data_IF_264264775015
#
_entry.id   IF_264264775015
#
_cell.length_a   1.000
_cell.length_b   1.000
_cell.length_c   1.000
_cell.angle_alpha   90.00
_cell.angle_beta   90.00
_cell.angle_gamma   90.00
#
_symmetry.space_group_name_H-M   'P 1'
#
loop_
_entity.id
_entity.type
_entity.pdbx_description
1 polymer ?
#
# COMPACT_ATOMS: atom_id res chain seq x y z
N UNK A 1 67.67 32.83 29.99
CA UNK A 1 67.52 33.14 30.79
C UNK A 1 65.79 33.43 31.06
N UNK A 2 64.94 32.73 30.22
CA UNK A 2 62.99 33.41 30.04
C UNK A 2 62.42 32.75 30.77
N UNK A 3 61.80 33.43 31.89
CA UNK A 3 60.75 32.90 32.82
C UNK A 3 59.23 32.87 31.70
N UNK A 4 58.84 31.56 31.90
CA UNK A 4 57.35 31.54 31.87
C UNK A 4 56.85 31.44 32.67
N UNK A 5 55.83 32.19 32.73
CA UNK A 5 54.67 32.35 33.22
C UNK A 5 53.22 31.33 32.89
N UNK A 6 52.63 30.40 33.65
CA UNK A 6 50.90 29.80 33.08
C UNK A 6 50.12 30.55 33.55
N UNK A 7 49.25 30.73 32.05
CA UNK A 7 48.36 31.41 32.03
C UNK A 7 47.19 30.39 32.49
N UNK A 8 46.26 30.86 33.42
CA UNK A 8 45.41 30.06 34.31
C UNK A 8 44.30 30.38 33.25
N UNK A 9 42.44 29.86 33.05
CA UNK A 9 41.51 30.36 32.75
C UNK A 9 40.67 29.56 31.68
N UNK A 10 40.01 28.04 31.86
CA UNK A 10 39.25 28.10 30.59
C UNK A 10 37.61 26.85 31.43
N UNK A 11 36.93 28.07 31.72
CA UNK A 11 36.51 27.74 32.77
C UNK A 11 34.58 27.12 31.87
N UNK A 12 34.38 26.14 32.90
CA UNK A 12 33.34 24.89 33.31
C UNK A 12 32.23 25.06 32.06
N UNK A 13 31.85 24.14 31.39
CA UNK A 13 30.43 23.80 30.84
C UNK A 13 29.70 22.67 31.59
N UNK A 14 28.67 22.87 32.80
CA UNK A 14 28.01 22.01 33.28
C UNK A 14 26.89 21.89 32.25
N UNK A 15 26.82 20.87 31.62
CA UNK A 15 25.68 20.22 31.10
C UNK A 15 24.61 19.89 32.06
N UNK A 16 23.51 20.88 31.90
CA UNK A 16 22.80 19.98 32.59
C UNK A 16 21.18 19.61 32.13
N UNK A 17 21.39 17.94 32.40
CA UNK A 17 20.45 16.95 31.96
C UNK A 17 19.07 17.61 32.78
N UNK A 18 18.26 18.20 31.38
CA UNK A 18 16.91 17.94 31.62
C UNK A 18 16.37 16.86 31.45
N UNK A 19 16.25 16.46 33.16
CA UNK A 19 15.39 15.30 32.84
C UNK A 19 13.62 15.22 32.59
N UNK A 20 13.67 15.28 30.86
CA UNK A 20 11.91 15.01 30.45
C UNK A 20 11.14 14.23 31.61
N UNK A 21 10.55 14.34 32.76
CA UNK A 21 9.85 13.61 33.24
C UNK A 21 8.50 13.64 32.64
N UNK A 22 7.97 13.12 31.58
CA UNK A 22 7.22 12.50 31.00
C UNK A 22 5.58 12.46 32.12
N UNK A 23 5.31 13.35 32.55
CA UNK A 23 3.93 12.57 33.68
C UNK A 23 2.64 12.80 32.87
N UNK A 24 2.59 11.16 32.85
CA UNK A 24 0.90 11.04 32.05
C UNK A 24 -0.16 11.28 33.30
N UNK A 25 -0.83 12.14 32.96
CA UNK A 25 -2.09 12.14 33.85
C UNK A 25 -2.96 11.26 33.88
N UNK A 26 -2.63 10.08 34.89
CA UNK A 26 -3.94 9.14 35.21
C UNK A 26 -4.79 9.53 35.97
N UNK A 27 -5.81 9.60 34.67
CA UNK A 27 -7.31 10.20 35.03
C UNK A 27 -7.76 9.11 35.71
N UNK A 28 -7.32 8.82 37.35
CA UNK A 28 -8.05 7.74 38.36
C UNK A 28 -9.87 8.19 38.62
N UNK A 29 -10.67 7.87 37.34
CA UNK A 29 -12.36 7.46 37.53
C UNK A 29 -12.15 5.97 37.81
N UNK A 30 -11.57 5.60 38.86
CA UNK A 30 -12.25 4.79 39.99
C UNK A 30 -12.81 4.53 41.41
N UNK A 31 -13.25 5.58 41.45
CA UNK A 31 -13.09 5.42 43.33
C UNK A 31 -14.99 6.12 43.76
N UNK A 32 -15.70 5.62 42.63
CA UNK A 32 -17.23 5.72 43.57
C UNK A 32 -18.09 4.72 43.42
N UNK A 33 -17.59 3.21 43.06
CA UNK A 33 -18.93 2.42 43.23
C UNK A 33 -17.95 1.34 44.49
N UNK A 34 -17.76 1.64 45.56
CA UNK A 34 -17.47 0.66 46.63
C UNK A 34 -17.89 0.84 47.62
N UNK A 35 -19.21 2.06 47.69
CA UNK A 35 -20.05 2.27 48.90
C UNK A 35 -21.67 1.65 49.33
N UNK A 36 -21.71 0.74 48.44
CA UNK A 36 -23.17 -0.07 48.52
C UNK A 36 -22.70 -1.81 48.62
N UNK A 37 -21.91 -2.47 49.21
CA UNK A 37 -22.22 -3.59 50.39
C UNK A 37 -22.41 -3.71 51.65
N UNK A 38 -23.26 -2.84 52.25
CA UNK A 38 -23.22 -3.32 53.49
C UNK A 38 -23.13 -5.08 54.07
N UNK A 39 -22.17 -5.74 52.81
CA UNK A 39 -21.37 -6.68 53.84
C UNK A 39 -20.08 -7.28 53.59
N UNK A 40 -18.96 -6.39 53.12
CA UNK A 40 -17.91 -6.06 53.01
C UNK A 40 -17.63 -5.93 54.68
N UNK A 41 -17.94 -5.59 55.63
CA UNK A 41 -17.22 -4.60 56.65
C UNK A 41 -16.37 -5.88 57.41
N UNK A 42 -17.14 -7.26 57.76
CA UNK A 42 -16.23 -8.51 58.34
C UNK A 42 -14.97 -8.68 57.43
N UNK A 43 -15.43 -8.57 56.29
CA UNK A 43 -14.02 -9.38 55.33
C UNK A 43 -12.95 -8.25 54.95
N UNK A 44 -13.19 -6.98 55.07
CA UNK A 44 -12.04 -5.82 55.48
C UNK A 44 -11.95 -5.68 56.90
N UNK A 45 -12.49 -6.17 57.68
CA UNK A 45 -12.06 -6.29 59.15
C UNK A 45 -11.09 -7.69 59.16
N UNK A 46 -11.32 -8.83 58.63
CA UNK A 46 -10.69 -10.09 58.54
C UNK A 46 -9.34 -9.93 57.66
N UNK A 47 -9.54 -9.10 57.07
CA UNK A 47 -8.25 -8.64 55.86
C UNK A 47 -7.02 -7.96 56.22
N UNK A 48 -7.46 -6.97 57.86
CA UNK A 48 -6.48 -6.22 58.36
C UNK A 48 -5.72 -7.32 58.80
N UNK A 49 -4.07 -7.20 59.11
CA UNK A 49 -3.43 -7.65 59.62
C UNK A 49 -3.61 -7.45 61.44
N UNK A 50 -3.64 -8.65 61.90
CA UNK A 50 -3.37 -8.23 63.53
C UNK A 50 -2.57 -7.17 63.76
N UNK A 51 -1.41 -7.60 63.39
CA UNK A 51 -0.15 -6.40 63.78
C UNK A 51 0.80 -5.84 62.26
N UNK A 52 0.31 -4.36 62.59
CA UNK A 52 1.49 -3.56 61.71
C UNK A 52 3.16 -4.17 61.24
N UNK A 53 2.66 -5.14 60.02
CA UNK A 53 4.05 -5.64 59.22
C UNK A 53 4.45 -4.38 58.55
N UNK A 54 5.51 -3.98 58.54
CA UNK A 54 5.94 -3.26 57.27
C UNK A 54 5.91 -4.31 56.10
N UNK A 55 5.25 -3.48 54.73
CA UNK A 55 4.91 -4.12 53.68
C UNK A 55 6.70 -4.63 53.08
N UNK A 56 6.26 -5.62 52.71
CA UNK A 56 7.33 -5.93 52.12
C UNK A 56 7.84 -5.70 50.74
N UNK A 57 9.14 -4.68 50.49
CA UNK A 57 9.80 -4.29 49.59
C UNK A 57 10.45 -4.65 49.21
N UNK A 58 10.73 -5.59 47.92
CA UNK A 58 11.58 -6.53 47.31
C UNK A 58 12.65 -5.74 47.35
N UNK A 59 13.96 -6.09 47.26
CA UNK A 59 15.05 -5.39 47.28
C UNK A 59 15.06 -4.89 46.02
N UNK A 60 15.24 -3.33 45.42
CA UNK A 60 15.36 -3.01 43.88
C UNK A 60 16.33 -3.30 43.17
N UNK A 61 15.90 -4.34 42.46
CA UNK A 61 17.16 -5.33 41.42
C UNK A 61 18.02 -4.39 40.36
N UNK A 62 17.49 -3.02 40.73
CA UNK A 62 17.70 -2.17 39.46
C UNK A 62 17.52 -2.18 38.28
N UNK A 63 17.69 -1.30 37.29
CA UNK A 63 16.76 -0.91 35.52
C UNK A 63 17.84 -2.49 34.89
N UNK A 64 16.80 -3.78 34.63
CA UNK A 64 17.61 -4.94 33.94
C UNK A 64 18.37 -3.82 32.54
N UNK A 65 19.83 -4.70 33.29
CA UNK A 65 20.38 -3.96 32.01
C UNK A 65 20.48 -5.47 31.01
N UNK A 66 19.90 -5.19 30.54
CA UNK A 66 19.64 -6.20 28.90
C UNK A 66 20.60 -6.22 28.45
N UNK A 67 21.80 -6.97 28.73
CA UNK A 67 23.06 -7.22 27.90
C UNK A 67 22.14 -8.27 26.41
N UNK A 68 22.09 -7.15 25.29
CA UNK A 68 21.92 -7.88 24.26
C UNK A 68 23.41 -8.30 23.77
N UNK A 69 23.39 -9.75 24.26
CA UNK A 69 24.31 -10.87 23.53
C UNK A 69 23.53 -10.96 22.16
N UNK A 70 24.20 -10.00 21.05
CA UNK A 70 23.88 -11.44 19.77
C UNK A 70 24.14 -12.43 19.69
N UNK A 71 22.94 -12.90 19.92
CA UNK A 71 23.45 -14.73 20.00
C UNK A 71 23.70 -14.82 18.09
N UNK A 72 25.53 -15.01 18.14
CA UNK A 72 25.16 -15.67 16.56
C UNK A 72 24.33 -17.18 16.20
N UNK A 73 23.06 -16.62 16.34
CA UNK A 73 21.94 -17.87 15.79
C UNK A 73 22.93 -18.58 14.12
N UNK A 74 22.93 -19.58 14.09
CA UNK A 74 23.08 -20.10 13.18
C UNK A 74 21.52 -20.08 12.01
N UNK A 75 21.93 -19.30 10.42
CA UNK A 75 21.34 -18.65 10.12
C UNK A 75 20.07 -19.62 9.27
N UNK A 76 20.07 -20.95 9.64
CA UNK A 76 19.48 -22.46 8.98
C UNK A 76 18.02 -22.41 10.05
N UNK A 77 19.05 -22.15 11.74
CA UNK A 77 18.16 -22.08 12.99
C UNK A 77 17.18 -20.77 13.01
N UNK A 78 17.51 -19.65 12.45
CA UNK A 78 17.33 -17.97 12.55
C UNK A 78 16.05 -18.44 11.63
N UNK A 79 16.22 -18.95 10.13
CA UNK A 79 15.12 -19.17 9.24
C UNK A 79 13.66 -20.46 9.90
N UNK A 80 14.55 -20.62 10.60
CA UNK A 80 13.31 -21.55 11.35
C UNK A 80 12.28 -21.10 12.11
N UNK A 81 13.33 -20.36 12.82
CA UNK A 81 12.34 -19.10 13.73
C UNK A 81 11.77 -18.69 13.38
N UNK A 82 11.93 -17.77 12.17
CA UNK A 82 11.14 -17.13 11.18
C UNK A 82 10.36 -17.36 10.45
N UNK A 83 10.19 -19.23 10.16
CA UNK A 83 9.40 -19.47 9.88
C UNK A 83 8.04 -19.98 10.84
N UNK A 84 8.69 -20.37 11.84
CA UNK A 84 7.90 -20.81 13.89
C UNK A 84 6.86 -19.31 14.12
N UNK A 85 7.78 -18.48 13.38
CA UNK A 85 7.22 -17.05 14.50
C UNK A 85 5.73 -16.61 12.99
N UNK A 86 5.27 -17.28 11.95
CA UNK A 86 4.27 -17.02 11.00
C UNK A 86 3.25 -17.74 12.01
N UNK A 87 2.20 -16.82 12.24
CA UNK A 87 1.06 -17.02 13.13
C UNK A 87 0.48 -18.57 12.43
N UNK A 88 0.14 -18.38 10.94
CA UNK A 88 -0.35 -19.68 10.67
C UNK A 88 0.21 -20.93 10.55
N UNK A 89 1.75 -21.16 10.61
CA UNK A 89 2.12 -22.32 10.63
C UNK A 89 2.31 -22.75 11.66
N UNK A 90 2.54 -21.94 12.74
CA UNK A 90 2.90 -22.17 14.07
C UNK A 90 1.09 -22.54 14.82
N UNK A 91 0.11 -21.87 14.32
CA UNK A 91 -1.17 -22.47 14.77
C UNK A 91 -1.67 -23.70 14.25
N UNK A 92 -1.18 -24.37 12.83
CA UNK A 92 -1.16 -25.51 12.14
C UNK A 92 -0.07 -26.57 13.00
N UNK A 93 0.92 -25.90 13.09
CA UNK A 93 1.95 -27.02 14.38
C UNK A 93 1.28 -27.63 15.59
N UNK A 94 0.67 -26.37 16.04
CA UNK A 94 0.58 -26.31 17.52
C UNK A 94 -0.59 -27.13 17.47
N UNK A 95 -1.76 -26.87 16.42
CA UNK A 95 -3.30 -27.76 16.44
C UNK A 95 -2.16 -29.24 16.39
N UNK A 96 -1.83 -30.07 15.34
CA UNK A 96 -1.56 -30.86 14.93
C UNK A 96 -0.82 -31.53 16.47
N UNK A 97 0.24 -30.89 17.06
CA UNK A 97 0.91 -31.22 18.28
C UNK A 97 -0.52 -31.37 19.43
N UNK A 98 -1.45 -31.03 19.68
CA UNK A 98 -2.27 -30.56 20.90
C UNK A 98 -3.15 -31.45 20.67
N UNK A 99 -3.42 -31.95 19.73
CA UNK A 99 -4.97 -32.90 19.03
C UNK A 99 -4.10 -34.41 18.78
N UNK A 100 -2.91 -34.71 19.28
CA UNK A 100 -2.64 -35.51 18.40
C UNK A 100 -2.83 -36.98 19.15
N UNK A 101 -3.77 -37.87 18.82
CA UNK A 101 -3.97 -38.93 19.13
C UNK A 101 -5.64 -38.78 19.71
N UNK A 102 -6.24 -37.71 19.48
CA UNK A 102 -7.67 -36.97 19.68
C UNK A 102 -8.36 -37.26 17.87
N UNK A 103 -7.24 -36.62 17.11
CA UNK A 103 -8.05 -36.54 15.73
C UNK A 103 -7.86 -37.99 15.18
N UNK A 104 -8.74 -38.14 13.91
CA UNK A 104 -8.76 -39.14 13.30
C UNK A 104 -7.60 -38.82 12.52
N UNK A 105 -7.30 -40.22 11.84
CA UNK A 105 -6.03 -40.14 10.77
C UNK A 105 -6.49 -39.51 9.21
N UNK A 106 -7.65 -39.26 9.14
CA UNK A 106 -7.67 -38.34 7.79
C UNK A 106 -7.80 -36.56 8.55
N UNK A 107 -7.86 -36.57 9.49
CA UNK A 107 -7.90 -35.22 10.06
C UNK A 107 -6.28 -34.34 10.08
N UNK A 108 -5.29 -35.85 10.93
CA UNK A 108 -4.00 -35.76 11.01
C UNK A 108 -3.46 -35.50 9.58
N UNK A 109 -3.85 -36.12 8.42
CA UNK A 109 -3.19 -35.90 7.31
C UNK A 109 -3.45 -34.70 6.82
N UNK A 110 -4.82 -34.36 6.89
CA UNK A 110 -4.49 -32.84 6.71
C UNK A 110 -3.95 -31.62 7.28
N UNK A 111 -3.75 -31.90 8.41
CA UNK A 111 -2.96 -30.81 9.08
C UNK A 111 -1.65 -31.33 8.93
N UNK A 112 -1.34 -32.49 8.29
CA UNK A 112 0.24 -32.48 7.88
C UNK A 112 0.05 -31.56 6.68
N UNK A 113 -0.32 -32.38 5.92
CA UNK A 113 -0.74 -31.31 4.46
C UNK A 113 -1.00 -29.78 4.10
N UNK A 114 -1.19 -29.33 5.36
CA UNK A 114 -1.75 -27.76 5.27
C UNK A 114 -0.30 -27.31 5.71
N UNK A 115 0.42 -28.07 6.86
CA UNK A 115 1.68 -27.63 7.29
C UNK A 115 2.83 -27.58 6.18
N UNK A 116 2.96 -28.96 4.84
CA UNK A 116 3.84 -29.14 4.01
C UNK A 116 3.30 -28.00 2.86
N UNK A 117 2.22 -27.66 2.91
CA UNK A 117 1.45 -26.65 2.33
C UNK A 117 2.17 -25.32 2.55
N UNK A 118 1.98 -24.58 3.81
CA UNK A 118 2.73 -22.94 4.41
C UNK A 118 3.92 -23.40 4.49
N UNK A 119 4.76 -24.57 4.79
CA UNK A 119 5.80 -24.43 4.62
C UNK A 119 6.30 -24.71 2.71
N UNK A 120 6.01 -25.07 2.14
CA UNK A 120 5.78 -24.96 0.71
C UNK A 120 5.71 -23.60 0.33
N UNK A 121 4.52 -22.84 0.73
CA UNK A 121 4.46 -21.04 0.26
C UNK A 121 5.41 -20.40 0.77
N UNK A 122 6.22 -20.24 2.00
CA UNK A 122 7.22 -19.99 2.73
C UNK A 122 8.54 -19.74 1.51
N UNK A 123 8.84 -21.41 1.60
CA UNK A 123 9.69 -21.99 0.33
C UNK A 123 9.72 -21.65 -1.09
N UNK A 124 8.91 -20.88 -1.45
CA UNK A 124 8.13 -20.51 -2.67
C UNK A 124 8.52 -19.59 -3.10
N UNK A 125 7.90 -18.40 -1.45
CA UNK A 125 8.47 -17.00 -1.48
C UNK A 125 10.00 -16.78 -1.12
N UNK A 126 10.98 -17.76 -0.94
CA UNK A 126 12.02 -17.16 -0.52
C UNK A 126 13.32 -17.59 -2.00
N UNK A 127 12.39 -19.23 -3.28
CA UNK A 127 12.83 -19.46 -3.75
C UNK A 127 12.88 -18.65 -4.97
N UNK A 128 11.15 -17.37 -5.09
CA UNK A 128 11.33 -16.72 -6.12
C UNK A 128 12.23 -15.37 -5.89
N UNK A 129 12.05 -14.88 -4.32
CA UNK A 129 12.97 -13.96 -3.56
C UNK A 129 14.68 -14.30 -4.52
N UNK A 130 15.45 -15.41 -4.26
CA UNK A 130 16.19 -16.17 -4.51
C UNK A 130 16.91 -15.75 -6.35
N UNK A 131 15.66 -16.48 -6.67
CA UNK A 131 15.75 -15.98 -8.14
C UNK A 131 15.83 -14.65 -8.68
N UNK A 132 14.96 -14.06 -8.23
CA UNK A 132 14.79 -12.38 -8.33
C UNK A 132 16.22 -11.26 -8.46
N UNK A 133 17.10 -11.76 -6.94
CA UNK A 133 18.09 -11.53 -6.78
C UNK A 133 19.41 -11.93 -7.81
N UNK A 134 19.39 -13.43 -8.21
CA UNK A 134 20.41 -13.50 -9.37
C UNK A 134 19.23 -12.60 -10.53
N UNK A 135 18.45 -12.78 -11.06
CA UNK A 135 18.08 -12.16 -11.94
C UNK A 135 18.82 -10.62 -12.37
N UNK A 136 18.93 -9.83 -11.00
CA UNK A 136 19.09 -8.69 -10.56
C UNK A 136 20.46 -8.50 -11.14
N UNK A 137 21.33 -9.49 -10.26
CA UNK A 137 22.85 -9.41 -10.46
C UNK A 137 22.66 -10.08 -12.02
N UNK A 138 22.57 -10.63 -12.78
CA UNK A 138 22.58 -11.14 -14.14
C UNK A 138 22.41 -9.83 -15.52
N UNK A 139 21.29 -9.05 -14.86
CA UNK A 139 21.16 -7.88 -15.43
C UNK A 139 22.19 -6.54 -15.40
N UNK A 140 22.56 -6.52 -14.63
CA UNK A 140 23.80 -5.38 -13.47
C UNK A 140 25.00 -6.23 -14.43
N UNK A 141 25.40 -7.82 -14.51
CA UNK A 141 26.43 -7.84 -15.20
C UNK A 141 26.60 -7.65 -16.41
N UNK A 142 25.24 -8.04 -17.21
CA UNK A 142 24.76 -7.62 -18.73
C UNK A 142 25.16 -5.99 -19.01
N UNK A 143 24.81 -4.79 -18.28
CA UNK A 143 24.59 -3.84 -18.36
C UNK A 143 26.00 -3.16 -18.13
N UNK A 144 26.62 -3.83 -17.21
CA UNK A 144 28.45 -3.66 -17.11
C UNK A 144 29.21 -3.98 -18.47
N UNK A 145 28.71 -5.34 -18.96
CA UNK A 145 29.32 -5.46 -20.07
C UNK A 145 28.82 -4.35 -21.45
N UNK A 146 27.58 -4.11 -21.59
CA UNK A 146 27.16 -3.41 -22.32
C UNK A 146 27.81 -2.11 -22.32
N UNK A 147 28.36 -1.46 -21.08
CA UNK A 147 28.84 -0.14 -20.74
C UNK A 147 30.46 -0.42 -20.94
N UNK A 148 31.55 -1.67 -20.80
CA UNK A 148 32.28 -1.86 -20.81
C UNK A 148 32.75 -2.27 -22.70
N UNK A 149 31.62 -2.38 -23.26
CA UNK A 149 31.58 -2.74 -24.59
C UNK A 149 31.21 -1.64 -25.27
N UNK A 150 30.27 -0.60 -24.53
CA UNK A 150 30.40 1.13 -24.91
C UNK A 150 31.55 2.09 -24.85
N UNK A 151 32.14 1.65 -23.98
CA UNK A 151 33.03 2.25 -23.54
C UNK A 151 34.85 2.39 -24.35
N UNK A 152 35.35 0.35 -25.07
CA UNK A 152 35.67 0.01 -26.11
C UNK A 152 35.23 0.40 -27.64
N UNK A 153 33.53 1.22 -27.89
CA UNK A 153 33.30 1.13 -28.93
C UNK A 153 33.60 2.97 -28.57
N UNK A 154 33.99 3.23 -27.73
CA UNK A 154 34.31 5.08 -27.84
C UNK A 154 35.83 4.37 -27.75
N UNK A 155 36.40 4.28 -28.60
CA UNK A 155 37.62 4.58 -29.60
C UNK A 155 37.71 6.28 -29.29
N UNK A 156 38.40 6.74 -28.74
CA UNK A 156 38.93 8.04 -28.22
C UNK A 156 38.20 8.75 -29.43
N UNK A 157 36.89 9.57 -28.99
CA UNK A 157 35.95 10.52 -29.81
C UNK A 157 37.35 11.79 -29.53
N UNK A 158 37.96 11.82 -30.42
CA UNK A 158 39.15 12.81 -30.70
C UNK A 158 38.58 14.22 -29.88
N UNK A 159 38.84 15.65 -28.93
CA UNK A 159 38.36 16.40 -28.74
C UNK A 159 37.72 17.22 -29.59
N UNK A 160 38.47 17.15 -31.06
CA UNK A 160 37.91 17.77 -32.14
C UNK A 160 36.76 17.40 -32.61
N UNK A 161 36.42 15.83 -32.67
CA UNK A 161 35.27 15.37 -33.08
C UNK A 161 34.29 15.39 -32.25
N UNK A 162 34.19 15.64 -30.81
CA UNK A 162 33.31 16.16 -30.10
C UNK A 162 33.13 17.79 -30.09
N UNK A 163 33.83 18.36 -30.36
CA UNK A 163 33.79 19.73 -30.90
C UNK A 163 33.14 20.15 -31.72
N UNK A 164 33.36 19.39 -33.57
CA UNK A 164 32.81 19.38 -34.28
C UNK A 164 31.21 18.91 -34.30
N UNK A 165 31.00 17.98 -33.28
CA UNK A 165 29.55 17.69 -33.13
C UNK A 165 28.75 18.64 -32.17
N UNK A 166 29.30 19.19 -30.87
CA UNK A 166 28.51 20.50 -30.68
C UNK A 166 28.14 21.62 -31.60
N UNK A 167 29.39 21.96 -32.33
CA UNK A 167 28.53 22.81 -33.15
C UNK A 167 27.46 22.35 -33.92
N UNK A 168 27.64 21.50 -34.60
CA UNK A 168 26.57 21.19 -35.45
C UNK A 168 25.24 21.03 -34.54
N UNK A 169 25.39 20.54 -33.66
CA UNK A 169 23.85 20.59 -32.16
C UNK A 169 23.84 21.90 -32.10
N UNK A 170 24.78 23.06 -31.88
CA UNK A 170 24.24 24.41 -31.75
C UNK A 170 24.06 25.15 -32.64
N UNK A 171 24.28 24.66 -34.28
CA UNK A 171 23.62 25.05 -35.48
C UNK A 171 21.65 24.74 -34.85
N UNK A 172 21.48 25.97 -34.84
CA UNK A 172 20.00 26.47 -35.00
C UNK A 172 19.15 25.29 -35.78
N UNK A 173 17.93 24.53 -35.59
CA UNK A 173 17.15 23.67 -36.52
C UNK A 173 16.68 24.86 -38.09
N UNK A 174 17.21 24.43 -39.14
CA UNK A 174 16.46 25.29 -40.05
C UNK A 174 14.72 24.86 -39.71
N UNK A 175 13.88 26.25 -39.30
CA UNK A 175 12.34 26.68 -39.23
C UNK A 175 11.97 25.87 -40.26
N UNK A 176 11.15 24.91 -40.02
CA UNK A 176 10.28 24.23 -41.59
C UNK A 176 9.58 25.22 -41.64
N UNK A 177 9.12 25.81 -42.71
CA UNK A 177 8.18 26.81 -43.17
C UNK A 177 7.28 25.87 -43.06
N UNK A 178 5.86 26.41 -41.99
CA UNK A 178 4.54 25.31 -42.07
C UNK A 178 4.17 25.70 -43.51
N UNK A 179 3.53 24.87 -44.13
CA UNK A 179 2.87 24.61 -45.30
C UNK A 179 1.92 26.32 -44.86
N UNK A 180 1.75 26.93 -46.23
CA UNK A 180 0.40 27.79 -45.41
C UNK A 180 -0.73 27.35 -45.46
N UNK A 181 -1.74 27.41 -44.08
CA UNK A 181 -2.93 26.99 -43.65
C UNK A 181 -3.82 27.83 -44.88
N UNK A 182 -4.57 27.14 -45.43
CA UNK A 182 -5.56 27.00 -46.90
C UNK A 182 -6.67 27.42 -45.60
N UNK A 183 -7.06 28.77 -45.55
CA UNK A 183 -7.33 28.68 -44.35
C UNK A 183 -9.16 29.51 -45.13
N UNK A 184 -9.22 28.92 -46.56
CA UNK A 184 -10.31 29.19 -47.77
C UNK A 184 -10.16 30.50 -48.06
N UNK A 185 -10.67 31.44 -48.99
CA UNK A 185 -10.93 32.53 -49.32
C UNK A 185 -11.66 33.03 -47.92
N UNK A 186 -11.53 34.30 -47.68
CA UNK A 186 -12.21 35.36 -45.65
C UNK A 186 -13.12 35.27 -46.92
N UNK A 187 -14.62 34.99 -46.29
CA UNK A 187 -16.14 34.84 -46.57
C UNK A 187 -16.93 36.27 -45.61
N UNK A 188 -16.89 37.24 -46.51
CA UNK A 188 -16.82 38.83 -45.81
C UNK A 188 -18.18 38.86 -44.53
N UNK A 189 -17.93 39.32 -43.86
CA UNK A 189 -18.64 39.97 -42.38
C UNK A 189 -20.09 40.15 -43.04
N UNK A 190 -20.78 40.62 -43.91
CA UNK A 190 -21.73 41.45 -44.21
C UNK A 190 -23.01 40.01 -44.49
N UNK A 191 -22.36 38.64 -44.89
CA UNK A 191 -23.44 37.46 -45.04
C UNK A 191 -23.81 37.11 -44.06
N UNK A 192 -25.01 37.74 -43.54
CA UNK A 192 -25.93 37.70 -42.27
C UNK A 192 -26.18 35.73 -42.01
N UNK A 193 -26.46 35.14 -43.47
CA UNK A 193 -26.63 33.82 -43.13
C UNK A 193 -25.50 33.27 -42.51
N UNK A 194 -24.18 33.68 -42.80
CA UNK A 194 -23.47 32.42 -41.81
C UNK A 194 -23.47 33.09 -40.56
N UNK A 195 -24.29 33.91 -39.85
CA UNK A 195 -24.51 34.15 -38.04
C UNK A 195 -25.10 33.14 -38.18
N UNK A 196 -26.94 33.35 -39.11
CA UNK A 196 -27.51 32.46 -38.84
C UNK A 196 -27.37 31.14 -38.65
N UNK A 197 -26.68 30.83 -39.45
CA UNK A 197 -26.06 29.59 -39.10
C UNK A 197 -24.91 28.97 -38.46
N UNK A 198 -24.38 29.73 -37.71
CA UNK A 198 -23.58 29.47 -36.45
C UNK A 198 -24.44 29.69 -34.71
N UNK A 199 -25.91 30.47 -35.53
CA UNK A 199 -26.68 30.69 -34.08
C UNK A 199 -27.59 29.80 -34.01
N UNK A 200 -27.57 28.55 -35.51
CA UNK A 200 -28.58 27.28 -35.47
C UNK A 200 -27.57 26.65 -34.30
N UNK A 201 -28.24 25.97 -33.46
CA UNK A 201 -27.52 24.99 -32.24
C UNK A 201 -27.10 24.16 -33.52
N UNK A 202 -25.67 23.30 -32.99
CA UNK A 202 -25.38 22.31 -34.03
C UNK A 202 -25.96 21.45 -34.02
N UNK A 203 -26.92 20.69 -34.75
CA UNK A 203 -28.22 19.76 -34.87
C UNK A 203 -26.94 18.84 -35.52
N UNK A 204 -26.28 18.15 -33.79
CA UNK A 204 -25.97 16.74 -33.12
C UNK A 204 -27.30 15.49 -33.97
N UNK A 205 -27.36 15.24 -35.33
CA UNK A 205 -28.43 14.52 -35.59
C UNK A 205 -28.09 13.25 -34.73
N UNK A 206 -28.93 13.16 -33.93
CA UNK A 206 -28.84 12.40 -32.98
C UNK A 206 -28.61 11.19 -32.92
N UNK A 207 -27.05 10.99 -32.73
CA UNK A 207 -26.14 9.43 -32.85
C UNK A 207 -27.61 8.50 -33.44
N UNK A 208 -27.49 8.27 -34.82
CA UNK A 208 -28.60 7.14 -35.50
C UNK A 208 -28.31 6.17 -34.43
N UNK A 209 -29.31 5.17 -34.07
CA UNK A 209 -29.53 4.13 -32.78
C UNK A 209 -28.72 3.34 -34.04
N UNK A 210 -27.43 3.09 -33.72
CA UNK A 210 -26.71 1.65 -34.58
C UNK A 210 -27.69 0.75 -34.86
N UNK A 211 -27.83 0.60 -36.40
CA UNK A 211 -28.77 -0.68 -36.79
C UNK A 211 -27.92 -2.17 -35.92
N UNK A 212 -29.63 -2.49 -35.52
CA UNK A 212 -28.62 -3.22 -34.74
C UNK A 212 -28.23 -4.58 -35.82
N UNK A 213 -27.08 -4.98 -35.37
CA UNK A 213 -26.50 -6.31 -35.96
C UNK A 213 -25.99 -6.20 -37.68
N UNK A 214 -26.75 -4.99 -38.32
CA UNK A 214 -25.21 -5.06 -39.52
C UNK A 214 -23.94 -4.93 -39.04
N UNK A 215 -23.03 -6.07 -39.64
CA UNK A 215 -21.55 -6.32 -39.46
C UNK A 215 -21.02 -5.58 -40.46
N UNK A 216 -19.71 -4.43 -40.63
CA UNK A 216 -19.11 -3.76 -41.53
C UNK A 216 -18.68 -5.12 -42.58
N UNK A 217 -19.24 -4.93 -44.52
CA UNK A 217 -18.37 -5.92 -45.09
C UNK A 217 -16.97 -6.30 -44.57
N UNK A 218 -16.02 -5.40 -44.32
CA UNK A 218 -14.64 -5.72 -44.08
C UNK A 218 -14.68 -6.94 -42.51
N UNK A 219 -15.61 -6.14 -41.99
CA UNK A 219 -15.40 -7.10 -40.56
C UNK A 219 -16.07 -8.93 -40.74
N UNK A 220 -16.84 -9.01 -41.88
CA UNK A 220 -17.00 -10.40 -42.25
C UNK A 220 -15.95 -10.89 -43.13
N UNK A 221 -14.98 -10.12 -43.71
CA UNK A 221 -13.94 -10.77 -44.30
C UNK A 221 -12.23 -10.64 -43.57
N UNK A 222 -12.61 -10.47 -42.17
CA UNK A 222 -11.37 -10.37 -41.53
C UNK A 222 -11.06 -11.70 -40.87
N UNK A 223 -9.55 -11.86 -40.89
CA UNK A 223 -8.79 -12.76 -40.62
C UNK A 223 -8.30 -12.48 -39.21
N UNK A 224 -8.63 -13.17 -38.15
CA UNK A 224 -8.15 -12.80 -36.73
C UNK A 224 -6.75 -12.84 -37.11
N UNK A 225 -5.94 -11.95 -36.13
CA UNK A 225 -4.35 -12.27 -36.09
C UNK A 225 -4.21 -13.18 -34.90
N UNK A 226 -2.92 -13.87 -34.50
CA UNK A 226 -3.03 -14.76 -33.67
C UNK A 226 -2.94 -13.86 -32.44
N UNK A 227 -2.87 -12.45 -32.16
CA UNK A 227 -2.24 -11.80 -30.89
C UNK A 227 -4.13 -11.54 -30.18
N UNK A 228 -4.98 -11.47 -31.53
CA UNK A 228 -6.54 -11.60 -31.71
C UNK A 228 -6.80 -12.47 -30.57
N UNK A 229 -6.23 -13.87 -31.31
CA UNK A 229 -7.13 -15.02 -30.94
C UNK A 229 -6.27 -15.43 -29.36
N UNK A 230 -5.57 -15.44 -29.35
CA UNK A 230 -4.67 -15.24 -28.05
C UNK A 230 -5.36 -14.41 -26.74
N UNK A 231 -5.74 -13.22 -27.42
CA UNK A 231 -6.49 -12.39 -26.59
C UNK A 231 -8.37 -12.68 -26.08
N UNK A 232 -8.51 -13.38 -27.43
CA UNK A 232 -10.17 -14.12 -27.02
C UNK A 232 -10.10 -15.18 -26.06
N UNK A 233 -8.96 -15.93 -26.37
CA UNK A 233 -8.98 -16.96 -25.19
C UNK A 233 -9.21 -16.31 -23.77
N UNK A 234 -9.74 -16.85 -23.55
CA UNK A 234 -10.64 -17.13 -21.81
C UNK A 234 -9.49 -16.80 -20.81
N UNK A 235 -8.98 -15.79 -19.98
CA UNK A 235 -7.88 -15.95 -18.83
C UNK A 235 -8.29 -17.06 -17.75
N UNK A 236 -7.13 -17.91 -17.65
CA UNK A 236 -7.59 -19.21 -16.97
C UNK A 236 -8.27 -19.26 -15.59
N UNK A 237 -7.56 -17.79 -14.91
CA UNK A 237 -8.39 -17.29 -13.65
C UNK A 237 -10.22 -17.10 -14.05
N UNK A 238 -10.82 -17.34 -14.89
CA UNK A 238 -12.01 -17.28 -15.15
C UNK A 238 -12.58 -18.78 -15.32
N UNK A 239 -11.70 -19.88 -15.47
CA UNK A 239 -11.94 -21.38 -15.85
C UNK A 239 -12.79 -21.47 -14.63
N UNK A 240 -12.16 -21.04 -13.37
CA UNK A 240 -13.11 -21.35 -12.05
C UNK A 240 -14.15 -20.29 -11.78
N UNK A 241 -14.84 -20.06 -12.81
CA UNK A 241 -16.15 -18.88 -11.79
C UNK A 241 -17.04 -19.68 -12.02
N UNK A 242 -17.99 -19.58 -11.16
CA UNK A 242 -19.36 -20.40 -10.74
C UNK A 242 -20.38 -20.24 -12.15
N UNK A 243 -20.44 -21.53 -12.53
CA UNK A 243 -21.84 -20.88 -13.55
C UNK A 243 -22.58 -20.19 -13.21
N UNK A 244 -23.47 -19.61 -14.19
CA UNK A 244 -24.53 -18.63 -14.10
C UNK A 244 -25.89 -19.27 -13.70
N UNK A 245 -26.14 -18.80 -12.66
CA UNK A 245 -27.38 -19.17 -12.28
C UNK A 245 -28.25 -19.60 -13.09
N UNK A 246 -28.85 -20.46 -12.78
CA UNK A 246 -29.81 -21.11 -13.68
C UNK A 246 -31.36 -20.50 -13.23
N UNK A 247 -32.22 -19.92 -14.06
CA UNK A 247 -33.59 -18.93 -13.26
C UNK A 247 -34.11 -20.60 -13.12
N UNK A 248 -34.75 -21.39 -11.75
CA UNK A 248 -35.21 -22.48 -11.29
C UNK A 248 -34.25 -23.47 -10.29
N UNK A 249 -33.02 -22.92 -10.29
CA UNK A 249 -32.03 -23.61 -9.46
C UNK A 249 -32.34 -23.88 -7.87
N UNK A 250 -33.02 -24.32 -7.45
CA UNK A 250 -33.18 -24.50 -5.78
C UNK A 250 -31.74 -23.97 -5.13
N UNK A 251 -32.35 -23.17 -4.50
CA UNK A 251 -31.48 -21.96 -3.45
C UNK A 251 -31.02 -23.46 -2.54
N UNK A 252 -29.72 -23.20 -1.95
CA UNK A 252 -29.26 -24.15 -1.19
C UNK A 252 -30.18 -24.32 0.33
N UNK A 253 -30.10 -25.12 1.34
CA UNK A 253 -30.99 -25.12 2.67
C UNK A 253 -30.60 -23.81 3.15
N UNK A 254 -28.83 -24.34 3.19
CA UNK A 254 -28.00 -23.27 4.27
C UNK A 254 -28.89 -21.15 3.72
N UNK A 255 -29.31 -21.14 2.71
CA UNK A 255 -29.18 -19.98 2.05
C UNK A 255 -30.92 -19.86 2.59
N UNK A 256 -31.81 -20.78 1.85
CA UNK A 256 -33.20 -20.41 2.70
C UNK A 256 -33.05 -20.40 4.45
N UNK A 257 -32.46 -20.97 5.09
CA UNK A 257 -32.44 -20.88 6.41
C UNK A 257 -31.59 -20.03 7.16
N UNK A 258 -30.67 -18.74 6.35
CA UNK A 258 -29.72 -17.96 6.49
C UNK A 258 -30.86 -16.65 7.38
N UNK A 259 -30.76 -16.56 8.51
CA UNK A 259 -30.99 -15.29 9.24
C UNK A 259 -30.27 -14.12 8.71
N UNK A 260 -30.75 -13.34 8.38
CA UNK A 260 -30.34 -11.46 7.80
C UNK A 260 -29.26 -11.02 9.36
N UNK A 261 -27.83 -10.97 8.92
CA UNK A 261 -27.24 -9.88 10.24
C UNK A 261 -27.55 -8.75 10.14
N UNK A 262 -27.25 -7.93 11.73
CA UNK A 262 -27.89 -6.65 11.69
C UNK A 262 -26.67 -5.59 10.60
N UNK A 263 -25.86 -6.10 9.62
CA UNK A 263 -24.96 -5.76 9.29
C UNK A 263 -25.68 -5.56 7.62
N UNK A 264 -25.87 -6.87 7.02
CA UNK A 264 -26.51 -6.90 6.08
C UNK A 264 -28.44 -6.50 6.06
N UNK A 265 -28.69 -5.93 7.00
CA UNK A 265 -29.85 -5.56 7.57
C UNK A 265 -29.53 -3.84 6.60
N UNK A 266 -28.56 -3.38 7.61
CA UNK A 266 -28.28 -1.76 7.25
C UNK A 266 -28.18 -1.73 5.77
N UNK A 267 -27.07 -2.81 5.22
CA UNK A 267 -26.84 -2.70 3.43
C UNK A 267 -28.16 -2.74 2.82
N UNK A 268 -28.57 -3.52 3.03
CA UNK A 268 -30.15 -3.82 2.32
C UNK A 268 -31.00 -2.64 1.95
N UNK A 269 -31.12 -2.27 3.34
CA UNK A 269 -31.99 -0.60 3.50
C UNK A 269 -31.19 0.50 2.17
N UNK A 270 -31.85 0.25 1.18
CA UNK A 270 -31.20 1.38 -0.06
C UNK A 270 -31.37 2.90 0.57
N UNK A 271 -30.02 3.62 0.98
CA UNK A 271 -29.84 4.66 1.16
C UNK A 271 -30.69 5.68 0.06
N UNK A 272 -31.95 5.50 0.80
CA UNK A 272 -32.91 6.62 -0.28
C UNK A 272 -31.92 8.08 -0.06
N UNK A 273 -31.25 8.30 -0.96
CA UNK A 273 -30.72 9.63 -1.23
C UNK A 273 -32.31 10.87 -0.86
N UNK A 274 -31.87 11.84 0.07
CA UNK A 274 -33.33 12.52 -0.62
C UNK A 274 -33.13 13.00 -1.25
N UNK A 275 -34.11 13.03 -2.08
CA UNK A 275 -34.65 13.94 -3.43
C UNK A 275 -34.93 15.21 -3.07
N UNK A 276 -33.57 16.28 -3.75
CA UNK A 276 -33.59 17.50 -2.51
C UNK A 276 -32.46 17.93 -2.06
N UNK A 277 -31.43 16.74 -2.03
CA UNK A 277 -30.00 17.13 -2.15
C UNK A 277 -29.74 17.15 -3.57
N UNK A 278 -30.50 18.95 -4.36
CA UNK A 278 -29.87 19.78 -4.87
C UNK A 278 -28.35 19.68 -4.59
N UNK A 279 -27.29 19.93 -5.98
CA UNK A 279 -25.86 19.77 -5.83
C UNK A 279 -25.78 21.07 -4.36
N UNK A 280 -24.89 20.70 -3.37
CA UNK A 280 -24.15 21.65 -2.45
C UNK A 280 -24.39 22.92 -2.77
N UNK A 281 -24.81 23.86 -2.22
CA UNK A 281 -25.06 25.26 -2.64
C UNK A 281 -23.70 25.97 -3.62
N UNK A 282 -23.33 26.14 -4.26
CA UNK A 282 -21.77 26.73 -5.13
C UNK A 282 -20.78 27.09 -3.88
N UNK A 283 -20.87 27.41 -3.16
CA UNK A 283 -19.97 27.83 -1.92
C UNK A 283 -19.20 26.91 -0.76
N UNK A 284 -20.11 25.55 -1.04
CA UNK A 284 -19.63 24.48 -0.35
C UNK A 284 -19.07 23.41 -1.36
N UNK A 285 -19.14 23.46 -2.44
CA UNK A 285 -18.27 22.54 -3.71
C UNK A 285 -17.04 22.95 -3.20
N UNK A 286 -16.23 24.00 -2.48
CA UNK A 286 -14.99 24.21 -2.48
C UNK A 286 -15.04 24.55 -0.75
N UNK A 287 -15.61 24.06 -0.35
CA UNK A 287 -14.97 23.96 1.99
C UNK A 287 -14.93 22.36 1.93
N UNK A 288 -13.52 22.71 2.11
CA UNK A 288 -12.32 21.64 2.37
C UNK A 288 -13.08 21.43 3.98
N UNK A 289 -13.13 19.80 4.26
CA UNK A 289 -13.40 19.54 4.70
C UNK A 289 -12.88 19.89 6.32
N UNK A 290 -13.59 20.03 7.57
CA UNK A 290 -12.64 20.71 9.13
C UNK A 290 -11.88 19.39 9.46
N UNK A 291 -11.32 18.05 9.45
CA UNK A 291 -10.94 17.24 9.45
C UNK A 291 -9.65 17.27 8.34
N UNK A 292 -10.10 17.45 7.01
CA UNK A 292 -9.37 17.62 6.15
C UNK A 292 -8.05 18.86 6.56
N UNK A 293 -8.35 20.08 6.98
CA UNK A 293 -8.07 21.36 7.73
C UNK A 293 -7.24 20.75 9.01
N UNK A 294 -7.72 19.92 9.23
CA UNK A 294 -6.38 19.25 10.99
C UNK A 294 -5.50 18.23 10.45
N UNK A 295 -5.76 18.00 9.14
CA UNK A 295 -4.83 16.58 8.72
C UNK A 295 -3.22 16.89 8.75
N UNK A 296 -2.50 16.04 9.31
CA UNK A 296 -0.79 16.25 9.60
C UNK A 296 -0.58 15.24 8.14
N UNK A 297 0.05 15.63 7.23
CA UNK A 297 0.58 14.71 6.14
C UNK A 297 1.29 13.60 6.68
N UNK A 298 1.57 12.29 6.81
CA UNK A 298 2.11 11.11 6.87
C UNK A 298 3.64 11.46 6.38
N UNK A 299 4.63 11.02 7.26
CA UNK A 299 5.73 10.95 6.70
C UNK A 299 6.20 10.99 5.34
N UNK A 300 5.83 10.00 5.06
CA UNK A 300 5.51 8.86 3.66
C UNK A 300 5.40 10.25 2.59
N UNK A 301 3.94 10.73 3.07
CA UNK A 301 4.21 12.28 1.71
C UNK A 301 4.76 13.33 1.87
N UNK A 302 5.18 13.31 2.98
CA UNK A 302 6.73 14.15 3.11
C UNK A 302 7.57 14.22 2.64
N UNK A 303 7.76 12.80 2.37
CA UNK A 303 9.12 12.09 1.34
C UNK A 303 9.14 12.37 0.12
N UNK A 304 7.80 11.83 -0.37
CA UNK A 304 7.26 12.29 -1.72
C UNK A 304 7.56 13.41 -1.91
N UNK A 305 6.61 14.52 -1.39
CA UNK A 305 6.74 15.77 -1.71
C UNK A 305 8.11 16.84 -1.83
N UNK A 306 9.09 15.77 -1.53
CA UNK A 306 10.88 16.50 -1.53
C UNK A 306 10.37 16.30 -2.82
N UNK A 307 11.41 17.72 -3.41
CA UNK A 307 11.73 17.57 -4.98
C UNK A 307 12.78 16.97 -5.58
N UNK A 308 12.54 15.75 -6.39
CA UNK A 308 14.05 14.99 -6.95
C UNK A 308 14.74 16.14 -7.53
N UNK A 309 15.80 16.04 -7.05
CA UNK A 309 16.98 15.96 -8.06
C UNK A 309 17.18 15.66 -9.20
N UNK A 310 16.85 16.23 -10.32
CA UNK A 310 17.17 15.21 -11.84
C UNK A 310 18.85 15.72 -11.99
N UNK A 311 19.46 15.02 -11.75
CA UNK A 311 20.97 15.58 -12.48
C UNK A 311 20.86 14.75 -13.64
#
# INVERSE_FOLDING_TARGET
MITEQPEDMGQNSKATEKDVTVSFPVKHRRRQYIFKLKGIWRETQLAQPKMPQDKFVPPYDGPLRLIQKSLIIDPEILMRCNQLACAHLRTIHDNRKSFKGILDLRKTKNLTKAEEKTINSIYFFYRKHKMMKEQKKLKLEQRKALLAKSSRKQVKETDEQRAARLEKLATPKKLFPHDPINRGKWKPIYNMGRYMDLAEPVKRDGIQPRTSFTVSKAARSYVPTDTILKLYQQPRRFDDLEPPLEPGRPVTRGALLYKITPTIEKLYVVKIRKEGTTSAPEDEVWKISPNALKYKASPRILQLAKPIERA
#
